data_IF_895787883062
#
_entry.id   IF_895787883062
#
_cell.length_a   1.000
_cell.length_b   1.000
_cell.length_c   1.000
_cell.angle_alpha   90.00
_cell.angle_beta   90.00
_cell.angle_gamma   90.00
#
_symmetry.space_group_name_H-M   'P 1'
#
loop_
_entity.id
_entity.type
_entity.pdbx_description
1 polymer ?
#
# COMPACT_ATOMS: atom_id res chain seq x y z
N UNK A 1 -10.51 1.81 15.87
CA UNK A 1 -11.31 1.23 17.23
C UNK A 1 -10.82 2.00 18.19
N UNK A 2 -10.68 2.90 19.18
CA UNK A 2 -10.20 3.31 20.31
C UNK A 2 -9.60 2.48 21.29
N UNK A 3 -8.46 2.84 22.22
CA UNK A 3 -8.00 2.46 23.48
C UNK A 3 -8.89 1.82 24.34
N UNK A 4 -9.71 2.02 25.08
CA UNK A 4 -10.96 2.75 26.05
C UNK A 4 -11.84 1.24 25.41
N UNK A 5 -12.32 0.80 24.04
CA UNK A 5 -12.96 -0.19 23.59
C UNK A 5 -12.73 -1.09 23.17
N UNK A 6 -10.62 -1.52 23.45
CA UNK A 6 -9.97 -2.69 23.20
C UNK A 6 -10.10 -2.94 25.45
N UNK A 7 -9.43 -2.16 25.88
CA UNK A 7 -8.72 -1.97 27.30
C UNK A 7 -10.56 -2.50 28.28
N UNK A 8 -11.67 -2.06 27.84
CA UNK A 8 -13.02 -2.42 28.13
C UNK A 8 -13.80 -4.13 28.38
N UNK A 9 -12.60 -4.52 27.30
CA UNK A 9 -13.18 -6.20 27.17
C UNK A 9 -12.30 -6.88 27.88
N UNK A 10 -10.95 -6.10 28.64
CA UNK A 10 -10.03 -7.41 29.46
C UNK A 10 -9.64 -8.36 28.54
N UNK A 11 -9.17 -8.17 27.83
CA UNK A 11 -7.66 -9.27 27.11
C UNK A 11 -7.21 -9.89 27.69
N UNK A 12 -6.55 -11.04 27.19
CA UNK A 12 -5.21 -11.42 27.92
C UNK A 12 -4.52 -11.37 26.55
N UNK A 13 -5.04 -11.14 25.44
CA UNK A 13 -3.86 -11.11 24.29
C UNK A 13 -4.72 -10.33 23.19
N UNK A 14 -4.17 -8.98 22.77
CA UNK A 14 -4.78 -8.18 21.42
C UNK A 14 -3.76 -8.36 20.50
N UNK A 15 -4.19 -8.69 19.31
CA UNK A 15 -3.59 -8.55 17.96
C UNK A 15 -4.48 -7.53 17.19
N UNK A 16 -3.15 -6.33 16.60
CA UNK A 16 -3.35 -5.46 15.75
C UNK A 16 -3.07 -6.01 14.42
N UNK A 17 -4.18 -5.90 13.54
CA UNK A 17 -4.56 -6.62 12.10
C UNK A 17 -5.44 -5.35 11.48
N UNK A 18 -4.99 -4.31 11.74
CA UNK A 18 -5.73 -3.11 11.01
C UNK A 18 -4.97 -2.67 9.40
N UNK A 19 -4.11 -3.38 9.11
CA UNK A 19 -3.82 -3.38 7.79
C UNK A 19 -3.19 -1.95 7.53
N UNK A 20 -2.86 -1.36 6.38
CA UNK A 20 -2.57 -0.25 6.24
C UNK A 20 -3.10 0.65 4.77
N UNK A 21 -2.59 1.84 4.40
CA UNK A 21 -3.30 2.83 4.04
C UNK A 21 -2.80 3.23 3.07
N UNK A 22 -3.45 3.52 1.72
CA UNK A 22 -2.05 4.15 0.52
C UNK A 22 -1.73 5.35 0.83
N UNK A 23 -0.25 5.36 0.32
CA UNK A 23 0.61 6.53 0.64
C UNK A 23 0.16 7.11 -0.79
N UNK A 24 0.41 8.68 -0.09
CA UNK A 24 0.05 10.05 -1.61
C UNK A 24 1.15 10.54 -1.07
N UNK A 25 2.09 10.30 -0.34
CA UNK A 25 3.19 10.99 -0.66
C UNK A 25 4.23 10.69 -1.37
N UNK A 26 4.57 11.89 -2.28
CA UNK A 26 5.79 11.90 -2.90
C UNK A 26 6.55 11.44 -2.87
N UNK A 27 8.03 10.64 -2.81
CA UNK A 27 9.49 11.00 -2.38
C UNK A 27 10.27 12.39 -2.46
N UNK A 28 9.46 12.81 -3.94
CA UNK A 28 10.00 14.00 -4.00
C UNK A 28 10.05 15.11 -3.74
N UNK A 29 8.60 15.01 -2.92
CA UNK A 29 7.65 16.66 -1.83
C UNK A 29 7.46 16.20 -0.93
N UNK A 30 8.24 14.91 -0.30
CA UNK A 30 7.86 14.98 1.13
C UNK A 30 6.14 15.42 1.62
N UNK A 31 5.47 15.87 0.76
CA UNK A 31 4.50 16.14 0.87
C UNK A 31 3.05 15.57 0.05
N UNK A 32 1.92 14.91 0.86
CA UNK A 32 0.79 14.71 0.27
C UNK A 32 0.11 15.52 -1.18
N UNK A 33 0.10 14.68 -1.77
CA UNK A 33 -0.19 15.27 -3.76
C UNK A 33 -1.73 15.47 -3.23
N UNK A 34 -2.64 17.17 -3.44
CA UNK A 34 -3.39 17.06 -3.45
C UNK A 34 -4.40 17.19 -4.53
N UNK A 35 -3.84 16.69 -5.58
CA UNK A 35 -4.41 16.37 -6.68
C UNK A 35 -4.23 15.00 -7.45
N UNK A 36 -4.16 13.85 -6.87
CA UNK A 36 -3.78 12.48 -7.12
C UNK A 36 -5.36 11.68 -5.81
N UNK A 37 -5.82 10.54 -7.24
CA UNK A 37 -6.08 9.77 -6.55
C UNK A 37 -5.75 8.54 -6.20
N UNK A 38 -6.12 7.57 -5.49
CA UNK A 38 -4.93 6.09 -4.86
C UNK A 38 -5.68 5.08 -6.31
N UNK A 39 -4.73 4.53 -6.43
CA UNK A 39 -5.19 2.95 -7.46
C UNK A 39 -6.68 1.91 -6.27
N UNK A 40 -6.81 2.38 -5.01
CA UNK A 40 -8.14 1.86 -4.40
C UNK A 40 -9.12 2.49 -4.40
N UNK A 41 -8.64 3.98 -4.66
CA UNK A 41 -10.57 4.95 -4.86
C UNK A 41 -10.87 4.81 -6.51
N UNK A 42 -9.76 3.51 -7.33
CA UNK A 42 -10.68 3.88 -8.36
C UNK A 42 -11.06 2.31 -8.57
N UNK A 43 -10.70 1.28 -7.91
CA UNK A 43 -10.74 0.09 -7.57
C UNK A 43 -12.35 -0.19 -6.87
N UNK A 44 -12.43 0.58 -5.53
CA UNK A 44 -13.48 0.85 -4.55
C UNK A 44 -14.77 1.49 -5.58
N UNK A 45 -14.52 1.94 -6.69
CA UNK A 45 -15.60 3.00 -7.62
C UNK A 45 -15.78 4.05 -6.64
N UNK A 46 -15.28 4.88 -5.70
CA UNK A 46 -15.33 5.77 -5.17
C UNK A 46 -15.11 7.00 -6.11
N UNK A 47 -14.10 6.50 -6.74
CA UNK A 47 -13.63 7.52 -8.21
C UNK A 47 -14.12 7.42 -9.40
N UNK A 48 -14.58 7.87 -9.86
CA UNK A 48 -14.66 6.82 -11.32
C UNK A 48 -14.29 7.61 -12.69
N UNK A 49 -13.26 6.37 -13.30
CA UNK A 49 -12.22 6.57 -14.36
C UNK A 49 -12.98 7.26 -15.38
N UNK A 50 -12.09 8.62 -15.78
CA UNK A 50 -12.45 9.56 -17.03
C UNK A 50 -11.16 10.12 -17.78
N UNK A 51 -11.53 9.97 -18.96
CA UNK A 51 -10.65 10.99 -19.90
C UNK A 51 -9.02 10.02 -20.26
N UNK A 52 -8.29 10.94 -20.14
CA UNK A 52 -6.76 10.77 -20.12
C UNK A 52 -6.07 10.37 -18.33
N UNK A 53 -5.63 9.37 -18.31
CA UNK A 53 -5.87 8.41 -16.87
C UNK A 53 -3.47 7.97 -16.62
N UNK A 54 -3.24 9.53 -16.41
CA UNK A 54 -1.90 8.82 -15.43
C UNK A 54 -1.45 8.08 -14.45
N UNK A 55 -1.26 6.36 -14.17
CA UNK A 55 -0.98 5.95 -13.39
C UNK A 55 0.21 5.69 -12.94
N UNK A 56 0.91 6.31 -11.63
CA UNK A 56 2.15 6.59 -11.58
C UNK A 56 2.11 4.92 -10.52
N UNK A 57 2.72 3.77 -10.89
CA UNK A 57 2.99 2.61 -10.43
C UNK A 57 4.70 2.70 -9.55
N UNK A 58 4.72 3.27 -8.42
CA UNK A 58 6.25 2.88 -7.69
C UNK A 58 6.18 1.02 -6.33
N UNK A 59 5.12 1.09 -6.58
CA UNK A 59 4.80 -0.35 -5.75
C UNK A 59 5.20 -1.61 -6.54
N UNK A 60 4.56 -1.49 -7.75
CA UNK A 60 5.36 -2.58 -8.59
C UNK A 60 4.51 -3.95 -8.56
N UNK A 61 2.99 -3.66 -7.57
CA UNK A 61 1.81 -4.33 -7.16
C UNK A 61 1.09 -4.89 -8.13
N UNK A 62 -0.19 -5.60 -7.81
CA UNK A 62 -1.14 -6.01 -7.96
C UNK A 62 -1.91 -4.90 -8.65
N UNK A 63 -2.67 -3.52 -7.44
CA UNK A 63 -3.26 -2.75 -7.38
C UNK A 63 -3.21 -1.78 -8.69
N UNK A 64 -1.93 -1.45 -9.43
CA UNK A 64 -1.74 -0.54 -10.19
C UNK A 64 -2.47 -1.18 -11.58
N UNK A 65 -2.51 -2.08 -12.07
CA UNK A 65 -3.04 -3.28 -13.06
C UNK A 65 -4.51 -3.32 -12.93
N UNK A 66 -5.36 -3.08 -11.77
CA UNK A 66 -6.54 -3.67 -11.42
C UNK A 66 -7.11 -2.62 -11.41
N UNK A 67 -6.86 -0.99 -11.43
CA UNK A 67 -6.96 0.27 -11.37
C UNK A 67 -6.91 0.57 -12.67
N UNK A 68 -5.78 0.15 -13.82
CA UNK A 68 -5.42 -0.03 -15.37
C UNK A 68 -6.54 -0.68 -15.97
N UNK A 69 -7.26 -2.21 -15.73
CA UNK A 69 -8.01 -2.60 -15.96
C UNK A 69 -9.39 -1.74 -15.96
N UNK A 70 -9.58 -1.81 -15.05
CA UNK A 70 -11.11 -0.96 -15.07
C UNK A 70 -11.04 0.77 -15.66
N UNK A 71 -10.29 1.55 -15.86
CA UNK A 71 -10.14 2.01 -15.53
C UNK A 71 -10.01 2.31 -17.69
N UNK A 72 -9.68 1.09 -18.03
CA UNK A 72 -9.11 1.03 -19.95
C UNK A 72 -10.46 0.18 -20.30
N UNK A 73 -11.13 -0.12 -19.42
CA UNK A 73 -12.58 -1.20 -19.22
C UNK A 73 -13.74 -0.31 -19.73
N UNK A 74 -13.63 1.03 -18.59
CA UNK A 74 -14.05 2.06 -18.53
C UNK A 74 -13.80 2.73 -19.96
N UNK A 75 -13.14 2.87 -20.51
CA UNK A 75 -13.17 3.44 -21.84
C UNK A 75 -12.16 5.04 -21.93
N UNK A 76 -11.11 5.33 -20.48
CA UNK A 76 -10.47 6.08 -20.46
C UNK A 76 -8.61 5.16 -21.24
N UNK A 77 -8.31 6.35 -21.63
CA UNK A 77 -6.77 6.11 -22.15
C UNK A 77 -5.65 6.11 -20.96
N UNK A 78 -5.22 5.19 -20.57
CA UNK A 78 -4.48 4.90 -19.81
C UNK A 78 -3.05 4.66 -20.13
N UNK A 79 -2.43 5.27 -19.02
CA UNK A 79 -0.58 5.15 -19.42
C UNK A 79 -0.21 5.05 -17.52
N UNK A 80 0.30 3.70 -17.48
CA UNK A 80 0.80 2.82 -16.51
C UNK A 80 2.59 3.51 -16.58
N UNK A 81 3.06 4.38 -15.73
CA UNK A 81 4.37 5.09 -15.37
C UNK A 81 4.94 4.29 -14.03
N UNK A 82 6.37 3.51 -14.17
CA UNK A 82 6.71 3.43 -13.62
C UNK A 82 8.37 3.86 -13.34
N UNK A 83 9.43 4.34 -12.07
CA UNK A 83 10.71 4.81 -12.19
C UNK A 83 11.41 3.37 -12.45
N UNK A 84 10.93 1.69 -11.91
CA UNK A 84 11.15 0.96 -12.85
C UNK A 84 11.69 0.19 -13.86
N UNK A 85 12.72 -0.43 -13.99
CA UNK A 85 13.20 -0.94 -15.43
C UNK A 85 12.21 -1.63 -15.70
N UNK A 86 11.35 -2.18 -14.83
CA UNK A 86 10.15 -3.28 -15.35
C UNK A 86 9.00 -2.86 -15.08
N UNK A 87 7.85 -3.06 -15.31
CA UNK A 87 6.21 -2.70 -14.61
C UNK A 87 6.21 -4.12 -14.07
N UNK A 88 5.06 -3.65 -12.78
CA UNK A 88 4.83 -4.40 -11.92
C UNK A 88 5.51 -5.39 -11.63
N UNK A 89 6.86 -5.42 -11.03
CA UNK A 89 7.49 -6.18 -10.53
C UNK A 89 7.22 -7.84 -9.59
N UNK A 90 6.57 -7.15 -8.79
CA UNK A 90 6.25 -7.99 -7.67
C UNK A 90 4.80 -8.79 -8.32
N UNK A 91 4.22 -8.73 -9.84
CA UNK A 91 3.61 -9.60 -10.44
C UNK A 91 3.80 -10.83 -10.94
N UNK A 92 3.69 -12.01 -10.53
CA UNK A 92 4.34 -13.46 -11.29
C UNK A 92 3.78 -13.67 -12.75
N UNK A 93 4.14 -14.27 -13.25
CA UNK A 93 4.35 -14.17 -14.83
C UNK A 93 2.91 -15.10 -15.19
N UNK A 94 2.22 -15.95 -14.25
CA UNK A 94 0.58 -17.02 -14.61
C UNK A 94 -0.10 -15.67 -14.18
N UNK A 95 0.03 -14.27 -13.42
CA UNK A 95 -0.99 -13.53 -12.86
C UNK A 95 -0.57 -12.29 -13.65
N UNK A 96 0.44 -11.80 -14.56
CA UNK A 96 0.61 -11.63 -15.71
C UNK A 96 -0.45 -11.27 -16.86
N UNK A 97 0.04 -12.67 -17.53
CA UNK A 97 -0.85 -12.79 -18.76
C UNK A 97 -2.29 -12.78 -18.57
N UNK A 98 -3.37 -12.43 -17.49
CA UNK A 98 -4.76 -12.38 -17.96
C UNK A 98 -4.55 -10.39 -17.48
N UNK A 99 -4.17 -9.62 -17.43
CA UNK A 99 -3.73 -8.21 -17.13
C UNK A 99 -3.35 -8.25 -18.84
N UNK A 100 -2.58 -8.59 -19.04
CA UNK A 100 -2.03 -8.14 -20.63
C UNK A 100 -2.78 -8.35 -21.65
N UNK A 101 -3.56 -9.80 -21.59
CA UNK A 101 -4.81 -9.75 -22.74
C UNK A 101 -6.53 -8.90 -22.16
N UNK A 102 -6.04 -8.38 -20.72
CA UNK A 102 -7.12 -7.81 -20.79
C UNK A 102 -6.84 -5.88 -21.25
N UNK A 103 -5.58 -5.65 -21.33
CA UNK A 103 -5.11 -4.35 -21.51
C UNK A 103 -4.67 -3.88 -23.06
N UNK A 104 -3.94 -5.20 -23.71
CA UNK A 104 -2.98 -5.05 -24.98
C UNK A 104 -3.96 -4.50 -25.86
N UNK A 105 -5.12 -4.96 -26.11
CA UNK A 105 -6.62 -4.40 -26.89
C UNK A 105 -7.01 -3.50 -26.63
N UNK A 106 -6.73 -2.48 -25.95
CA UNK A 106 -6.96 -1.44 -25.53
C UNK A 106 -5.79 -0.22 -25.19
N UNK A 107 -6.21 1.47 -25.09
CA UNK A 107 -5.58 2.30 -25.52
C UNK A 107 -4.83 2.71 -24.03
N UNK A 108 -3.97 1.55 -23.71
CA UNK A 108 -3.04 1.83 -22.88
C UNK A 108 -1.25 1.66 -23.22
N UNK A 109 -0.92 2.11 -22.68
CA UNK A 109 0.68 2.97 -22.30
C UNK A 109 1.16 2.19 -21.55
N UNK A 110 2.63 1.57 -21.58
CA UNK A 110 3.29 1.35 -20.25
C UNK A 110 4.87 2.01 -20.76
N UNK A 111 4.95 2.93 -19.10
CA UNK A 111 5.86 3.98 -19.73
C UNK A 111 6.85 3.49 -18.96
N UNK A 112 8.02 2.67 -18.90
CA UNK A 112 9.23 2.34 -17.59
C UNK A 112 10.67 3.72 -17.54
N UNK A 113 11.17 3.14 -16.45
CA UNK A 113 12.03 4.44 -16.11
C UNK A 113 12.03 6.00 -16.06
N UNK A 114 10.63 6.13 -15.93
CA UNK A 114 10.07 7.55 -15.56
C UNK A 114 9.31 7.82 -14.11
N UNK A 115 9.76 8.83 -13.55
CA UNK A 115 9.35 8.82 -12.49
C UNK A 115 8.33 10.69 -11.94
N UNK A 116 7.21 10.35 -11.47
CA UNK A 116 6.34 11.52 -11.24
C UNK A 116 7.12 12.41 -10.56
N UNK A 117 7.19 13.47 -10.83
CA UNK A 117 8.01 14.62 -9.59
C UNK A 117 7.49 15.41 -8.99
N UNK A 118 5.82 15.47 -9.39
CA UNK A 118 4.86 16.93 -9.23
C UNK A 118 3.31 16.61 -9.93
N UNK A 119 2.66 17.37 -9.39
CA UNK A 119 0.91 17.11 -9.77
C UNK A 119 0.86 18.95 -9.77
N UNK A 120 0.27 19.41 -10.44
CA UNK A 120 -0.23 21.13 -10.24
C UNK A 120 -1.87 20.65 -11.25
N UNK A 121 -2.83 21.60 -10.60
CA UNK A 121 -4.11 21.87 -11.44
C UNK A 121 -4.06 23.27 -12.29
N UNK A 122 -4.25 22.48 -13.49
CA UNK A 122 -4.47 23.76 -14.56
C UNK A 122 -5.95 23.48 -15.38
N UNK A 123 -6.48 24.48 -14.73
CA UNK A 123 -8.17 24.59 -15.15
C UNK A 123 -8.69 23.53 -15.21
N UNK A 124 -9.66 22.86 -15.66
CA UNK A 124 -9.83 21.79 -15.48
C UNK A 124 -9.49 20.22 -15.66
N UNK A 125 -7.87 20.19 -16.07
CA UNK A 125 -6.98 19.05 -16.22
C UNK A 125 -5.94 19.64 -15.07
N UNK A 126 -4.96 18.40 -15.17
CA UNK A 126 -4.21 18.26 -14.71
C UNK A 126 -2.77 18.35 -15.35
N UNK A 127 -1.74 19.03 -15.07
CA UNK A 127 -0.48 19.01 -15.27
C UNK A 127 0.55 18.00 -14.39
N UNK A 128 0.91 17.05 -14.45
CA UNK A 128 2.24 16.16 -14.11
C UNK A 128 3.56 16.23 -14.86
N UNK A 129 4.42 16.69 -14.23
CA UNK A 129 5.95 16.87 -14.31
C UNK A 129 6.57 15.30 -13.94
N UNK A 130 6.96 14.81 -15.52
CA UNK A 130 7.73 13.74 -15.55
C UNK A 130 9.03 13.90 -15.73
N UNK A 131 10.33 13.17 -14.77
CA UNK A 131 11.18 12.97 -14.54
C UNK A 131 12.02 12.06 -14.91
N UNK A 132 13.29 11.62 -14.48
CA UNK A 132 14.05 10.19 -14.75
C UNK A 132 15.24 10.34 -13.86
N UNK A 133 15.35 9.34 -12.65
CA UNK A 133 16.86 9.15 -12.40
C UNK A 133 18.06 9.25 -13.13
N UNK A 134 17.55 9.06 -14.63
CA UNK A 134 19.43 8.79 -15.11
C UNK A 134 19.73 10.30 -15.40
N UNK A 135 18.95 10.99 -15.30
CA UNK A 135 19.48 12.69 -16.06
C UNK A 135 18.58 14.00 -15.14
N UNK A 136 19.04 15.15 -15.49
CA UNK A 136 18.31 16.38 -15.17
C UNK A 136 17.05 16.52 -16.21
N UNK A 137 16.74 15.37 -17.42
CA UNK A 137 15.41 15.68 -18.26
C UNK A 137 14.46 15.46 -17.40
N UNK A 138 13.31 16.36 -17.95
CA UNK A 138 12.18 16.81 -17.36
C UNK A 138 11.15 17.28 -18.61
N UNK A 139 9.86 16.91 -18.50
CA UNK A 139 8.87 16.82 -19.48
C UNK A 139 7.22 17.08 -18.86
N UNK A 140 6.82 17.59 -18.99
CA UNK A 140 5.22 17.87 -18.57
C UNK A 140 4.35 16.84 -19.57
N UNK A 141 3.22 16.37 -18.77
CA UNK A 141 1.59 15.76 -19.15
C UNK A 141 0.32 16.29 -18.67
N UNK A 142 -0.10 16.90 -19.46
CA UNK A 142 -1.56 16.90 -19.60
C UNK A 142 -2.48 15.81 -19.37
N UNK A 143 -3.09 15.31 -18.28
CA UNK A 143 -4.31 14.81 -18.04
C UNK A 143 -5.29 15.17 -17.35
N UNK A 144 -6.52 14.16 -17.38
CA UNK A 144 -7.51 14.47 -16.59
C UNK A 144 -7.79 14.09 -15.17
N UNK A 145 -6.93 12.72 -14.72
CA UNK A 145 -6.77 12.36 -13.39
C UNK A 145 -5.16 11.66 -13.54
N UNK A 146 -4.80 11.76 -12.10
CA UNK A 146 -3.03 10.95 -11.74
C UNK A 146 -3.69 10.20 -10.51
N UNK A 147 -3.78 8.73 -10.86
CA UNK A 147 -3.65 7.82 -9.86
C UNK A 147 -2.56 7.23 -9.15
N UNK A 148 -1.94 7.38 -8.16
CA UNK A 148 -1.42 6.82 -7.85
C UNK A 148 -0.88 5.20 -6.97
N UNK A 149 0.24 5.30 -6.91
CA UNK A 149 0.20 3.45 -6.22
C UNK A 149 1.74 3.79 -5.76
N UNK A 150 1.64 3.86 -4.36
CA UNK A 150 2.85 4.56 -3.52
C UNK A 150 2.90 3.18 -2.46
N UNK A 151 2.01 2.54 -2.55
CA UNK A 151 2.48 1.50 -1.67
C UNK A 151 1.32 1.69 -0.43
N UNK A 152 1.17 0.76 0.73
CA UNK A 152 0.78 1.42 2.16
C UNK A 152 1.79 1.50 2.84
N UNK A 153 0.99 2.75 3.81
CA UNK A 153 1.38 2.59 5.29
C UNK A 153 1.19 2.36 6.42
N UNK A 154 1.17 1.84 7.37
CA UNK A 154 0.75 1.29 8.44
C UNK A 154 0.09 1.57 9.02
N UNK A 155 -1.16 1.17 9.49
CA UNK A 155 -2.27 1.91 10.02
C UNK A 155 -2.20 1.64 11.84
N UNK A 156 -1.01 1.57 12.53
CA UNK A 156 -0.36 1.18 13.30
C UNK A 156 -0.29 2.31 14.80
N UNK A 157 -1.62 3.37 14.57
CA UNK A 157 -1.57 4.29 15.96
C UNK A 157 -2.01 3.72 17.28
N UNK A 158 -3.05 2.72 16.88
CA UNK A 158 -4.01 1.75 17.73
C UNK A 158 -2.92 1.50 18.75
N UNK A 159 -2.41 0.30 17.96
CA UNK A 159 -0.70 -0.64 17.97
C UNK A 159 0.13 0.63 19.22
N UNK A 160 0.25 1.52 18.63
CA UNK A 160 1.29 2.12 19.95
C UNK A 160 0.75 3.09 20.88
N UNK A 161 -0.86 3.10 20.98
CA UNK A 161 -1.74 3.61 21.70
C UNK A 161 -1.95 2.38 23.08
N UNK A 162 -1.62 1.25 22.46
CA UNK A 162 -1.96 0.28 23.89
C UNK A 162 -0.59 0.19 24.14
N UNK A 163 0.39 0.27 23.39
CA UNK A 163 1.92 -0.59 23.71
C UNK A 163 2.49 -0.17 25.13
N UNK A 164 2.00 0.96 25.82
CA UNK A 164 2.39 1.26 27.42
C UNK A 164 1.70 0.27 27.73
N UNK A 165 0.16 0.05 28.01
CA UNK A 165 -0.67 -0.94 28.47
C UNK A 165 0.08 -1.97 28.54
N UNK A 166 0.61 -3.17 27.90
CA UNK A 166 0.98 -4.30 27.34
C UNK A 166 2.06 -4.83 28.37
N UNK A 167 1.67 -5.89 28.74
CA UNK A 167 2.41 -6.84 29.35
C UNK A 167 4.39 -7.02 28.88
N UNK A 168 4.27 -7.47 27.50
CA UNK A 168 4.87 -7.72 26.26
C UNK A 168 5.72 -6.03 26.05
N UNK A 169 4.99 -5.22 26.19
CA UNK A 169 5.89 -3.93 25.30
C UNK A 169 5.62 -4.08 23.92
N UNK A 170 5.01 -4.91 23.39
CA UNK A 170 4.65 -5.17 21.91
C UNK A 170 5.72 -6.08 21.30
N UNK A 171 6.59 -6.66 22.70
CA UNK A 171 7.64 -7.56 21.98
C UNK A 171 7.32 -8.82 21.43
N UNK A 172 7.90 -9.31 20.53
CA UNK A 172 8.19 -10.02 19.90
C UNK A 172 9.35 -11.41 19.85
N UNK A 173 9.50 -12.75 20.36
CA UNK A 173 10.55 -12.93 20.60
C UNK A 173 10.83 -14.09 19.21
N UNK A 174 11.34 -13.42 18.36
CA UNK A 174 11.55 -14.57 17.11
C UNK A 174 11.84 -15.60 16.97
N UNK A 175 12.81 -15.99 18.36
CA UNK A 175 13.47 -17.57 18.57
C UNK A 175 12.76 -18.46 18.62
N UNK A 176 11.52 -17.87 19.43
CA UNK A 176 10.44 -18.46 20.01
C UNK A 176 9.54 -18.83 18.77
N UNK A 177 9.79 -17.67 18.11
CA UNK A 177 8.39 -17.78 17.22
C UNK A 177 8.88 -18.93 15.74
N UNK A 178 10.08 -18.25 15.25
CA UNK A 178 10.71 -19.56 15.02
C UNK A 178 10.40 -21.53 14.98
N UNK A 179 10.96 -21.38 16.55
CA UNK A 179 10.51 -22.76 17.36
C UNK A 179 9.29 -23.36 17.46
N UNK A 180 8.33 -22.38 17.07
CA UNK A 180 7.04 -22.59 16.93
C UNK A 180 6.49 -22.71 18.52
N UNK A 181 7.40 -21.75 19.36
CA UNK A 181 7.15 -22.04 21.08
C UNK A 181 6.22 -20.61 21.42
N UNK A 182 5.40 -21.15 22.63
CA UNK A 182 4.14 -19.66 23.10
C UNK A 182 4.90 -18.34 23.25
N UNK A 183 4.62 -17.10 23.37
CA UNK A 183 5.20 -16.09 23.69
C UNK A 183 4.81 -15.58 24.72
N UNK A 184 5.91 -15.51 25.32
CA UNK A 184 5.93 -15.32 27.18
C UNK A 184 6.89 -14.47 27.82
N UNK A 185 7.79 -13.30 26.53
CA UNK A 185 8.00 -12.00 26.97
C UNK A 185 7.32 -11.09 28.08
N UNK A 186 7.77 -11.01 29.33
CA UNK A 186 7.08 -10.39 30.17
C UNK A 186 7.72 -8.65 29.93
N UNK A 187 7.03 -7.31 30.23
CA UNK A 187 7.62 -6.30 30.55
C UNK A 187 7.17 -5.73 31.61
N UNK A 188 6.95 -4.79 32.34
CA UNK A 188 5.88 -3.50 32.92
C UNK A 188 5.79 -4.49 34.28
N UNK A 189 6.44 -5.41 34.55
CA UNK A 189 6.35 -6.58 35.88
C UNK A 189 5.15 -7.45 35.64
N UNK A 190 4.82 -7.57 34.58
CA UNK A 190 3.53 -8.73 33.91
C UNK A 190 2.26 -8.14 34.42
N UNK A 191 1.70 -7.09 34.11
CA UNK A 191 0.71 -6.27 34.50
C UNK A 191 0.46 -6.46 32.72
N UNK A 192 -1.43 -6.21 32.54
CA UNK A 192 -1.65 -6.24 31.51
C UNK A 192 -2.03 -7.24 30.66
N UNK A 193 -2.30 -6.76 29.25
CA UNK A 193 -2.16 -7.92 27.81
C UNK A 193 -0.87 -8.04 27.22
N UNK A 194 -1.43 -9.36 26.59
CA UNK A 194 -0.27 -9.34 25.59
C UNK A 194 -0.55 -8.83 24.13
N UNK A 195 0.36 -7.95 23.60
CA UNK A 195 0.16 -7.20 22.82
C UNK A 195 1.14 -7.72 21.24
N UNK A 196 0.59 -7.68 19.94
CA UNK A 196 1.21 -8.05 18.71
C UNK A 196 0.60 -7.72 17.64
N UNK A 197 1.38 -7.23 16.69
CA UNK A 197 1.07 -6.89 15.49
C UNK A 197 1.32 -7.52 14.22
N UNK A 198 0.39 -7.67 13.39
CA UNK A 198 0.73 -8.72 12.05
C UNK A 198 0.31 -8.32 10.57
N UNK A 199 1.01 -8.41 9.91
CA UNK A 199 0.72 -7.85 8.48
C UNK A 199 1.04 -6.76 8.14
N UNK A 200 0.15 -6.19 7.11
CA UNK A 200 0.13 -4.47 6.77
C UNK A 200 0.54 -3.44 8.01
N UNK A 201 -0.31 -3.88 9.43
CA UNK A 201 -0.12 -3.13 10.31
C UNK A 201 1.51 -3.60 10.92
N UNK A 202 2.71 -4.17 10.47
CA UNK A 202 3.81 -4.04 10.63
C UNK A 202 4.88 -3.39 10.07
N UNK A 203 4.12 -4.03 8.50
CA UNK A 203 4.97 -3.42 7.00
C UNK A 203 4.13 -4.01 5.90
N UNK A 204 4.09 -3.06 4.70
CA UNK A 204 3.35 -3.50 3.21
C UNK A 204 3.95 -4.57 3.11
N UNK A 205 3.09 -6.02 3.20
CA UNK A 205 3.93 -6.72 2.62
C UNK A 205 2.59 -7.87 1.32
N UNK A 206 2.83 -8.92 1.16
CA UNK A 206 1.55 -9.81 0.47
C UNK A 206 1.19 -10.65 1.40
N UNK A 207 -0.27 -10.68 0.92
CA UNK A 207 -1.59 -11.70 2.07
C UNK A 207 -0.87 -12.63 2.81
N UNK A 208 0.10 -13.27 1.49
CA UNK A 208 0.85 -14.66 2.63
C UNK A 208 1.68 -14.39 3.48
N UNK A 209 2.26 -12.86 3.51
CA UNK A 209 3.20 -12.76 4.22
C UNK A 209 2.30 -12.70 5.84
N UNK A 210 1.16 -11.47 6.00
CA UNK A 210 -0.08 -11.97 6.43
C UNK A 210 -0.64 -12.71 6.97
N UNK A 211 -0.88 -13.65 6.50
CA UNK A 211 -1.41 -15.15 6.83
C UNK A 211 -0.03 -15.91 7.67
N UNK A 212 1.24 -15.89 6.93
CA UNK A 212 2.20 -16.68 7.88
C UNK A 212 2.19 -15.94 9.53
N UNK A 213 2.25 -14.48 9.40
CA UNK A 213 2.61 -13.92 10.66
C UNK A 213 1.31 -14.37 11.73
N UNK A 214 0.35 -14.15 10.99
CA UNK A 214 -1.05 -15.14 11.81
C UNK A 214 -0.82 -17.04 12.13
N UNK A 215 -0.15 -17.62 11.40
CA UNK A 215 -0.12 -18.10 11.49
C UNK A 215 0.47 -18.90 12.29
N UNK A 216 1.97 -18.63 12.48
CA UNK A 216 2.90 -18.39 13.36
C UNK A 216 2.69 -18.03 14.32
N UNK A 217 2.16 -16.94 14.85
CA UNK A 217 1.71 -16.09 16.36
C UNK A 217 0.65 -16.97 16.88
N UNK A 218 -0.64 -17.41 16.09
CA UNK A 218 -1.68 -18.12 16.83
C UNK A 218 -1.43 -19.19 16.94
N UNK A 219 -0.54 -20.22 16.41
CA UNK A 219 -0.56 -21.61 16.66
C UNK A 219 -1.10 -22.37 17.98
N UNK A 220 -0.18 -21.03 18.83
CA UNK A 220 0.03 -22.00 20.69
C UNK A 220 -0.87 -21.05 21.60
N UNK A 221 -1.02 -19.96 21.01
CA UNK A 221 -1.95 -18.47 21.90
C UNK A 221 -3.24 -19.60 22.55
#
# INVERSE_FOLDING_TARGET
AETEHVTALNPDVVIIATGGVPNTELFEQHQEQKHVITSWDIISGDVKPAGKILIYDESGDHPALQAAELAASAGSRVEIMTPDRTFSPDVMAMNLVPYMRALQDKDVTFTVTRRLTGVERKGNQLTATIGTDYSDHTYEVTVDQVVMNYGTMPLDDLYFALKPLSSNGGAIDYDRLIDGVPQDSVRNNGRGFQLFRIGDAVSARNTHAAIYDALRLMKDI
#
